data_IF_591875705482
#
_entry.id   IF_591875705482
#
_cell.length_a   1.000
_cell.length_b   1.000
_cell.length_c   1.000
_cell.angle_alpha   90.00
_cell.angle_beta   90.00
_cell.angle_gamma   90.00
#
_symmetry.space_group_name_H-M   'P 1'
#
loop_
_entity.id
_entity.type
_entity.pdbx_description
1 polymer ?
#
# COMPACT_ATOMS: atom_id res chain seq x y z
N UNK A 1 -34.56 43.60 27.51
CA UNK A 1 -34.00 43.08 26.39
C UNK A 1 -32.90 42.53 26.03
N UNK A 2 -32.40 40.84 26.46
CA UNK A 2 -31.54 39.93 26.15
C UNK A 2 -31.47 39.25 24.71
N UNK A 3 -31.19 39.65 23.93
CA UNK A 3 -31.42 39.12 22.71
C UNK A 3 -30.00 38.20 22.26
N UNK A 4 -28.92 38.79 23.09
CA UNK A 4 -27.29 38.59 23.17
C UNK A 4 -26.90 37.16 23.20
N UNK A 5 -27.19 36.20 24.22
CA UNK A 5 -26.60 34.91 24.75
C UNK A 5 -26.42 33.83 23.43
N UNK A 6 -27.63 33.98 22.19
CA UNK A 6 -28.07 32.71 21.69
C UNK A 6 -26.70 32.77 20.59
N UNK A 7 -27.03 33.91 19.62
CA UNK A 7 -25.80 34.01 18.58
C UNK A 7 -24.26 33.57 19.17
N UNK A 8 -23.98 34.17 20.30
CA UNK A 8 -22.84 33.58 20.52
C UNK A 8 -22.38 31.95 21.26
N UNK A 9 -23.35 31.64 21.59
CA UNK A 9 -23.67 30.09 22.02
C UNK A 9 -23.81 29.18 20.27
N UNK A 10 -24.13 29.40 19.48
CA UNK A 10 -24.62 29.36 17.89
C UNK A 10 -23.02 29.41 17.77
N UNK A 11 -22.40 30.51 17.65
CA UNK A 11 -20.79 30.65 17.23
C UNK A 11 -19.91 29.55 17.59
N UNK A 12 -19.92 29.70 19.19
CA UNK A 12 -18.82 28.62 19.94
C UNK A 12 -19.46 27.18 19.11
N UNK A 13 -20.63 27.03 19.48
CA UNK A 13 -21.38 25.54 18.71
C UNK A 13 -20.23 25.37 17.24
N UNK A 14 -20.68 26.54 16.24
CA UNK A 14 -20.22 26.00 15.01
C UNK A 14 -18.15 26.15 15.15
N UNK A 15 -18.00 27.16 15.69
CA UNK A 15 -16.44 26.85 15.58
C UNK A 15 -16.03 25.73 16.59
N UNK A 16 -16.34 25.02 18.19
CA UNK A 16 -15.67 23.65 18.56
C UNK A 16 -16.40 22.87 17.29
N UNK A 17 -17.50 22.94 16.52
CA UNK A 17 -17.83 21.46 15.76
C UNK A 17 -17.09 21.32 14.62
N UNK A 18 -16.45 22.78 14.04
CA UNK A 18 -15.68 23.02 13.01
C UNK A 18 -14.20 22.55 13.18
N UNK A 19 -13.79 22.65 14.47
CA UNK A 19 -12.46 22.02 15.31
C UNK A 19 -12.47 20.46 15.32
N UNK A 20 -13.55 20.41 15.94
CA UNK A 20 -13.40 18.58 15.97
C UNK A 20 -12.92 17.69 14.78
N UNK A 21 -14.57 18.32 13.57
CA UNK A 21 -14.29 17.94 11.73
C UNK A 21 -13.01 18.02 11.34
N UNK A 22 -12.22 19.30 11.79
CA UNK A 22 -11.32 19.03 11.62
C UNK A 22 -9.66 18.49 12.34
N UNK A 23 -9.88 17.84 13.38
CA UNK A 23 -9.14 17.16 14.06
C UNK A 23 -9.23 15.89 13.99
N UNK A 24 -10.52 15.14 13.40
CA UNK A 24 -11.08 14.19 12.76
C UNK A 24 -10.81 13.85 11.50
N UNK A 25 -10.67 14.71 10.53
CA UNK A 25 -9.93 14.76 9.14
C UNK A 25 -8.34 14.66 8.96
N UNK A 26 -8.11 15.54 9.80
CA UNK A 26 -5.97 15.34 9.88
C UNK A 26 -5.63 14.05 10.64
N UNK A 27 -6.70 13.24 11.56
CA UNK A 27 -6.37 11.75 12.28
C UNK A 27 -6.35 10.90 11.15
N UNK A 28 -7.42 11.06 10.57
CA UNK A 28 -7.64 10.14 9.28
C UNK A 28 -6.40 10.38 7.92
N UNK A 29 -5.88 11.30 7.98
CA UNK A 29 -4.99 11.60 7.05
C UNK A 29 -3.77 11.46 7.65
N UNK A 30 -3.55 11.39 8.58
CA UNK A 30 -2.32 10.55 9.43
C UNK A 30 -2.15 8.80 9.14
N UNK A 31 -3.63 8.32 9.43
CA UNK A 31 -3.80 7.16 9.18
C UNK A 31 -3.48 6.57 7.67
N UNK A 32 -4.05 7.64 6.44
CA UNK A 32 -4.32 7.61 5.76
C UNK A 32 -2.35 7.11 5.10
N UNK A 33 -1.95 8.19 5.70
CA UNK A 33 -0.69 8.66 5.30
C UNK A 33 0.28 7.38 5.90
N UNK A 34 -0.11 6.77 6.98
CA UNK A 34 0.72 5.56 7.09
C UNK A 34 0.53 4.29 6.10
N UNK A 35 -0.50 3.96 6.35
CA UNK A 35 -0.77 2.93 5.21
C UNK A 35 0.16 3.04 3.54
N UNK A 36 -0.20 4.43 3.12
CA UNK A 36 1.10 4.61 2.27
C UNK A 36 2.55 4.54 2.49
N UNK A 37 2.94 4.73 3.74
CA UNK A 37 4.08 4.65 3.71
C UNK A 37 4.61 3.04 4.27
N UNK A 38 3.78 2.17 5.16
CA UNK A 38 3.70 0.63 4.51
C UNK A 38 3.68 0.08 3.79
N UNK A 39 3.14 0.65 2.66
CA UNK A 39 2.57 -0.07 1.46
C UNK A 39 4.01 0.56 0.23
N UNK A 40 4.46 1.41 0.43
CA UNK A 40 6.25 1.63 -0.42
C UNK A 40 6.47 1.18 0.10
N UNK A 41 7.04 0.91 1.55
CA UNK A 41 8.48 0.45 2.18
C UNK A 41 8.13 -1.15 1.89
N UNK A 42 7.39 -1.86 1.85
CA UNK A 42 6.72 -3.24 1.43
C UNK A 42 6.99 -3.22 0.10
N UNK A 43 6.68 -2.69 -0.75
CA UNK A 43 6.82 -2.65 -2.22
C UNK A 43 8.19 -2.55 -3.05
N UNK A 44 8.81 -1.37 -2.32
CA UNK A 44 10.39 -1.38 -1.99
C UNK A 44 11.46 -2.33 -1.84
N UNK A 45 10.59 -2.77 -0.83
CA UNK A 45 11.52 -4.22 0.21
C UNK A 45 11.53 -5.50 -1.04
N UNK A 46 10.22 -5.98 -1.30
CA UNK A 46 9.81 -6.62 -2.79
C UNK A 46 10.89 -6.33 -4.01
N UNK A 47 10.79 -4.77 -4.48
CA UNK A 47 11.34 -4.89 -5.46
C UNK A 47 12.89 -4.73 -5.66
N UNK A 48 13.86 -4.57 -4.19
CA UNK A 48 14.93 -5.17 -4.17
C UNK A 48 15.26 -6.34 -3.81
N UNK A 49 14.46 -6.93 -3.82
CA UNK A 49 14.50 -8.34 -3.35
C UNK A 49 14.89 -8.31 -1.77
N UNK A 50 14.86 -7.89 -1.23
CA UNK A 50 15.10 -7.65 0.70
C UNK A 50 14.25 -8.04 1.41
N UNK A 51 13.13 -8.82 0.56
CA UNK A 51 12.63 -9.94 1.79
C UNK A 51 13.11 -11.39 1.16
N UNK A 52 13.63 -11.78 1.79
CA UNK A 52 14.32 -12.78 1.91
C UNK A 52 14.18 -13.37 3.53
N UNK A 53 13.81 -14.59 3.08
CA UNK A 53 12.75 -15.95 4.47
C UNK A 53 11.42 -15.48 4.67
N UNK A 54 10.94 -16.53 5.52
CA UNK A 54 9.73 -16.97 5.73
C UNK A 54 9.04 -15.21 6.86
N UNK A 55 10.10 -15.31 7.91
CA UNK A 55 10.03 -14.54 8.64
C UNK A 55 9.80 -13.02 7.85
N UNK A 56 10.71 -12.59 6.82
CA UNK A 56 10.41 -10.92 6.31
C UNK A 56 9.38 -10.93 5.85
N UNK A 57 8.97 -11.74 4.81
CA UNK A 57 6.87 -11.65 4.73
C UNK A 57 6.21 -12.11 5.82
N UNK A 58 6.40 -12.40 6.93
CA UNK A 58 5.26 -12.29 7.94
C UNK A 58 5.32 -10.95 8.78
N UNK A 59 6.61 -10.76 8.56
CA UNK A 59 7.20 -9.48 9.50
C UNK A 59 6.15 -8.11 8.49
N UNK A 60 5.93 -8.39 7.16
CA UNK A 60 5.91 -7.13 6.07
C UNK A 60 4.48 -8.01 5.87
N UNK A 61 3.92 -8.47 6.44
CA UNK A 61 2.19 -9.09 6.59
C UNK A 61 1.80 -8.41 7.76
N UNK A 62 2.48 -8.87 8.56
CA UNK A 62 1.85 -7.71 10.12
C UNK A 62 2.07 -6.36 10.15
N UNK A 63 2.75 -6.02 9.15
CA UNK A 63 3.01 -4.16 9.06
C UNK A 63 1.77 -3.86 8.08
N UNK A 64 1.19 -4.46 7.59
CA UNK A 64 0.15 -4.35 6.40
C UNK A 64 -1.53 -4.60 7.38
N UNK A 65 -1.60 -5.38 7.86
CA UNK A 65 -2.25 -5.96 8.62
C UNK A 65 -2.41 -4.97 9.87
N UNK A 66 -1.49 -4.26 10.03
CA UNK A 66 -1.19 -3.31 11.23
C UNK A 66 -1.99 -1.37 10.53
N UNK A 67 -1.85 -1.71 9.43
CA UNK A 67 -2.04 -0.22 8.17
C UNK A 67 -3.36 -0.65 8.57
N UNK A 68 -4.19 -2.02 7.90
CA UNK A 68 -5.80 -1.68 7.36
C UNK A 68 -6.28 -1.76 8.81
N UNK A 69 -6.08 -2.59 10.28
CA UNK A 69 -6.34 -2.34 11.49
C UNK A 69 -6.58 -1.14 11.90
N UNK A 70 -5.80 0.11 11.43
CA UNK A 70 -5.66 1.23 12.11
C UNK A 70 -6.36 2.03 10.63
N UNK A 71 -6.66 2.05 9.58
CA UNK A 71 -7.14 2.55 8.49
C UNK A 71 -8.84 2.56 8.86
N UNK A 72 -9.36 0.90 9.62
CA UNK A 72 -10.42 0.25 9.84
C UNK A 72 -11.13 1.12 10.96
N UNK A 73 -10.11 1.15 12.13
CA UNK A 73 -10.67 1.41 12.99
C UNK A 73 -11.65 2.66 13.24
N UNK A 74 -11.68 4.09 12.26
CA UNK A 74 -12.64 4.81 12.89
C UNK A 74 -13.42 4.64 10.52
N UNK A 75 -14.77 5.28 10.94
CA UNK A 75 -15.47 5.38 9.54
C UNK A 75 -14.62 6.62 8.49
N UNK A 76 -13.99 7.14 7.41
CA UNK A 76 -13.93 7.41 6.60
C UNK A 76 -14.57 9.18 6.66
N UNK A 77 -14.47 10.43 6.57
CA UNK A 77 -14.79 11.28 6.49
C UNK A 77 -15.66 10.62 5.17
N UNK A 78 -16.98 11.72 5.60
CA UNK A 78 -18.08 12.01 4.24
C UNK A 78 -17.47 12.48 2.63
N UNK A 79 -17.66 11.31 1.73
CA UNK A 79 -17.12 11.82 0.51
C UNK A 79 -15.90 10.75 0.71
N UNK A 80 -15.41 10.30 1.34
CA UNK A 80 -13.86 9.67 0.99
C UNK A 80 -14.41 8.05 1.22
N UNK A 81 -15.53 7.54 1.44
CA UNK A 81 -15.69 5.98 1.74
C UNK A 81 -14.69 5.38 0.13
N UNK A 82 -15.30 5.39 -1.02
CA UNK A 82 -14.31 5.25 -1.98
C UNK A 82 -12.90 4.87 -2.29
N UNK A 83 -12.40 6.12 -1.41
CA UNK A 83 -11.22 6.22 -1.74
C UNK A 83 -10.64 4.81 -0.38
N UNK A 84 -11.19 5.07 0.75
CA UNK A 84 -10.82 4.27 1.97
C UNK A 84 -11.33 2.72 1.71
N UNK A 85 -12.24 2.40 0.77
CA UNK A 85 -12.51 0.98 -0.06
C UNK A 85 -11.33 0.60 -0.62
N UNK A 86 -10.64 1.39 -1.75
CA UNK A 86 -9.91 1.43 -2.60
C UNK A 86 -8.48 0.85 -1.73
N UNK A 87 -8.39 1.65 -0.97
CA UNK A 87 -7.05 1.88 -0.03
C UNK A 87 -7.17 0.38 0.48
N UNK A 88 -8.35 -0.24 1.26
CA UNK A 88 -8.37 -1.46 1.98
C UNK A 88 -8.15 -2.93 1.02
N UNK A 89 -8.79 -2.31 -0.29
CA UNK A 89 -9.00 -3.67 -1.04
C UNK A 89 -7.42 -3.93 -1.36
N UNK A 90 -6.10 -2.72 -1.67
CA UNK A 90 -5.20 -2.14 -2.76
C UNK A 90 -4.11 -3.17 -0.89
N UNK A 91 -4.54 -2.86 0.40
CA UNK A 91 -3.99 -4.01 1.03
C UNK A 91 -3.96 -4.74 1.48
N UNK A 92 -5.02 -5.15 1.41
CA UNK A 92 -5.81 -6.61 1.50
C UNK A 92 -4.83 -7.40 -0.11
N UNK A 93 -4.35 -7.21 -0.84
CA UNK A 93 -4.28 -7.61 -2.35
C UNK A 93 -2.77 -7.36 -2.04
N UNK A 94 -1.98 -6.39 -1.41
CA UNK A 94 -0.55 -6.62 -0.61
C UNK A 94 -0.20 -7.48 0.31
N UNK A 95 -1.33 -8.01 1.34
CA UNK A 95 -1.25 -8.44 2.00
C UNK A 95 -0.89 -10.68 1.60
N UNK A 96 -2.43 -10.95 0.73
CA UNK A 96 -2.28 -11.72 -0.02
C UNK A 96 -1.25 -12.29 -0.78
N UNK A 97 -0.24 -11.09 -1.57
CA UNK A 97 0.61 -11.08 -2.36
C UNK A 97 1.62 -11.83 -1.75
N UNK A 98 1.98 -10.97 -0.51
CA UNK A 98 2.84 -11.57 1.20
C UNK A 98 2.64 -13.23 1.16
N UNK A 99 1.91 -13.35 1.28
CA UNK A 99 1.12 -14.87 1.85
C UNK A 99 1.94 -15.83 0.44
N UNK A 100 1.30 -15.50 -0.79
CA UNK A 100 1.93 -16.18 -1.59
C UNK A 100 3.43 -16.36 -2.05
N UNK A 101 4.18 -15.46 -2.11
CA UNK A 101 5.38 -15.20 -1.82
C UNK A 101 6.33 -15.97 -0.95
N UNK A 102 5.76 -16.18 0.46
CA UNK A 102 6.20 -16.44 1.36
C UNK A 102 5.81 -17.91 1.36
N UNK A 103 4.63 -18.81 0.19
CA UNK A 103 4.66 -20.18 0.32
C UNK A 103 5.52 -20.53 -1.25
N UNK A 104 5.47 -19.40 -1.95
CA UNK A 104 6.60 -19.89 -3.38
C UNK A 104 8.28 -20.11 -2.74
N UNK A 105 8.54 -19.25 -1.56
CA UNK A 105 9.99 -19.23 -0.77
C UNK A 105 9.91 -20.66 -0.20
N UNK A 106 8.82 -20.81 0.81
CA UNK A 106 8.80 -22.41 1.40
C UNK A 106 9.09 -23.30 0.20
N UNK A 107 8.18 -23.21 -0.64
CA UNK A 107 8.95 -24.26 -1.91
C UNK A 107 9.89 -24.49 -2.27
N UNK A 108 11.04 -23.24 -2.28
CA UNK A 108 12.55 -22.79 -3.38
C UNK A 108 13.22 -23.70 -2.50
N UNK A 109 13.17 -24.12 -0.67
CA UNK A 109 13.60 -25.09 -0.04
C UNK A 109 13.45 -26.31 -0.37
N UNK A 110 12.24 -26.86 -1.09
CA UNK A 110 12.16 -28.07 -1.45
C UNK A 110 12.52 -28.26 -2.88
N UNK A 111 11.99 -27.19 -3.71
CA UNK A 111 12.68 -27.40 -5.35
C UNK A 111 13.08 -25.72 -5.61
N UNK A 112 13.80 -25.27 -6.57
CA UNK A 112 14.33 -24.35 -7.31
C UNK A 112 13.34 -23.64 -8.53
N UNK A 113 13.17 -24.87 -9.19
CA UNK A 113 12.17 -25.33 -10.41
C UNK A 113 10.75 -24.22 -10.09
N UNK A 114 10.26 -24.85 -9.50
CA UNK A 114 9.01 -24.79 -8.54
C UNK A 114 8.87 -23.35 -8.07
N UNK A 115 9.56 -23.05 -7.72
CA UNK A 115 9.62 -21.35 -6.69
C UNK A 115 9.65 -20.36 -7.59
N UNK A 116 10.70 -20.53 -8.68
CA UNK A 116 10.36 -19.86 -9.99
C UNK A 116 9.31 -19.25 -10.72
N UNK A 117 8.90 -20.71 -10.99
CA UNK A 117 7.34 -20.81 -11.59
C UNK A 117 6.63 -20.22 -10.63
N UNK A 118 6.53 -20.34 -9.69
CA UNK A 118 5.88 -20.24 -8.33
C UNK A 118 5.65 -18.26 -8.40
N UNK A 119 6.76 -18.16 -8.15
CA UNK A 119 6.78 -16.57 -8.18
C UNK A 119 6.72 -15.39 -9.58
N UNK A 120 6.92 -16.23 -10.79
CA UNK A 120 6.47 -15.69 -12.00
C UNK A 120 5.20 -15.56 -12.51
N UNK A 121 4.52 -16.25 -11.86
CA UNK A 121 3.09 -16.69 -12.04
C UNK A 121 1.80 -15.32 -11.21
N UNK A 122 2.67 -15.16 -9.74
CA UNK A 122 1.88 -13.95 -9.03
C UNK A 122 2.19 -12.59 -9.58
N UNK A 123 3.65 -12.69 -10.23
CA UNK A 123 3.83 -10.92 -9.46
C UNK A 123 3.77 -9.87 -10.77
N UNK A 124 2.68 -10.39 -11.47
CA UNK A 124 2.21 -9.41 -12.95
C UNK A 124 0.89 -9.16 -12.73
N UNK A 125 -0.16 -9.56 -12.19
CA UNK A 125 -1.55 -9.45 -12.63
C UNK A 125 -1.80 -8.77 -11.13
N UNK A 126 -1.48 -9.71 -9.98
CA UNK A 126 -1.94 -9.02 -8.71
C UNK A 126 -0.86 -7.93 -8.51
N UNK A 127 0.18 -7.18 -9.07
CA UNK A 127 0.97 -5.97 -8.85
C UNK A 127 0.14 -4.92 -9.46
N UNK A 128 0.10 -5.52 -10.50
CA UNK A 128 -1.23 -4.16 -11.84
C UNK A 128 -2.22 -4.23 -11.14
N UNK A 129 -3.22 -5.03 -10.44
CA UNK A 129 -4.46 -4.82 -9.96
C UNK A 129 -3.82 -3.46 -8.57
N UNK A 130 -3.19 -4.08 -7.37
CA UNK A 130 -2.92 -3.35 -6.24
C UNK A 130 -2.48 -2.35 -6.34
N UNK A 131 -1.43 -1.72 -7.72
CA UNK A 131 -1.16 -0.77 -8.11
C UNK A 131 -2.16 0.22 -8.74
N UNK A 132 -3.59 -0.46 -9.38
CA UNK A 132 -4.41 0.32 -9.71
C UNK A 132 -5.28 1.05 -8.71
N UNK A 133 -5.57 -0.06 -7.48
CA UNK A 133 -6.44 0.09 -6.64
C UNK A 133 -5.99 1.34 -5.77
N UNK A 134 -4.62 1.90 -5.66
CA UNK A 134 -3.86 2.84 -4.66
C UNK A 134 -3.79 4.13 -5.63
N UNK A 135 -3.64 3.67 -7.21
CA UNK A 135 -3.88 4.79 -7.58
C UNK A 135 -5.30 5.94 -7.63
N UNK A 136 -6.10 4.95 -7.71
CA UNK A 136 -7.64 5.13 -7.74
C UNK A 136 -7.69 5.94 -6.12
N UNK A 137 -7.45 5.12 -5.40
CA UNK A 137 -7.37 6.11 -4.08
C UNK A 137 -7.08 7.59 -4.13
N UNK A 138 -5.82 7.14 -4.49
CA UNK A 138 -5.31 8.82 -4.39
C UNK A 138 -5.85 9.51 -5.48
N UNK A 139 -6.28 9.29 -6.49
CA UNK A 139 -7.01 10.46 -7.38
C UNK A 139 -7.89 10.44 -6.40
N UNK A 140 -8.67 10.24 -5.75
CA UNK A 140 -9.74 10.43 -4.87
C UNK A 140 -10.00 11.46 -3.98
N UNK A 141 -8.73 10.61 -3.18
CA UNK A 141 -7.81 12.11 -2.42
C UNK A 141 -7.27 12.94 -2.59
N UNK A 142 -7.18 13.56 -3.68
CA UNK A 142 -6.07 14.84 -4.45
C UNK A 142 -7.67 15.09 -4.82
N UNK A 143 -9.16 14.76 -5.46
CA UNK A 143 -10.04 15.83 -5.67
C UNK A 143 -10.59 16.30 -3.91
N UNK A 144 -10.28 15.48 -3.38
CA UNK A 144 -10.79 15.58 -1.78
C UNK A 144 -10.08 16.86 -0.97
N UNK A 145 -9.14 17.23 -1.64
CA UNK A 145 -8.04 17.95 -0.99
C UNK A 145 -6.82 17.80 0.06
N UNK A 146 -6.59 15.99 0.19
CA UNK A 146 -6.54 16.01 0.77
C UNK A 146 -4.60 15.72 -0.01
N UNK A 147 -3.68 15.37 0.58
CA UNK A 147 -2.10 15.47 -0.24
C UNK A 147 -1.79 14.08 0.44
N UNK A 148 -1.49 12.97 -0.34
CA UNK A 148 -0.64 11.61 0.61
C UNK A 148 0.90 12.19 -0.40
N UNK A 149 1.44 11.75 0.91
CA UNK A 149 3.46 11.52 0.52
C UNK A 149 3.72 10.32 -0.17
N UNK A 150 4.11 10.22 -1.47
CA UNK A 150 4.97 9.41 -1.77
C UNK A 150 3.99 9.05 -3.16
N UNK A 151 2.81 9.24 -3.27
CA UNK A 151 2.09 8.52 -4.39
C UNK A 151 2.44 9.73 -5.79
N UNK A 152 3.73 9.99 -6.67
CA UNK A 152 4.10 10.98 -7.16
C UNK A 152 2.78 11.50 -7.83
N UNK A 153 2.35 13.15 -8.39
CA UNK A 153 1.72 13.03 -9.66
C UNK A 153 2.40 12.89 -11.00
N UNK A 154 2.92 12.23 -11.00
CA UNK A 154 3.44 11.35 -12.40
C UNK A 154 3.28 9.87 -12.48
N UNK A 155 2.22 9.70 -13.57
CA UNK A 155 2.40 8.14 -13.77
C UNK A 155 3.41 8.14 -14.88
N UNK A 156 3.69 6.80 -14.80
CA UNK A 156 4.76 5.46 -15.20
C UNK A 156 6.43 6.40 -15.15
N UNK A 157 6.82 5.61 -13.95
CA UNK A 157 8.07 4.56 -14.48
C UNK A 157 7.63 3.06 -13.99
N UNK A 158 6.88 2.80 -15.32
CA UNK A 158 7.33 1.34 -15.41
C UNK A 158 9.20 1.18 -15.89
N UNK A 159 9.66 1.02 -14.76
CA UNK A 159 10.55 0.09 -14.70
C UNK A 159 10.79 -0.60 -15.09
N UNK A 160 10.92 -1.15 -16.42
CA UNK A 160 11.05 -2.66 -16.79
C UNK A 160 11.75 -3.33 -15.88
N UNK A 161 11.49 -4.23 -14.95
CA UNK A 161 12.34 -5.52 -14.31
C UNK A 161 13.49 -5.26 -15.52
N UNK A 162 14.77 -5.22 -15.46
CA UNK A 162 16.20 -5.70 -16.00
C UNK A 162 16.09 -7.28 -16.35
N UNK A 163 16.16 -7.21 -17.74
CA UNK A 163 16.06 -8.85 -17.84
C UNK A 163 17.43 -8.99 -18.21
N UNK A 164 18.67 -8.68 -17.24
CA UNK A 164 19.67 -9.56 -17.66
C UNK A 164 20.46 -10.14 -15.91
N UNK A 165 20.71 -11.30 -16.30
CA UNK A 165 21.96 -12.03 -17.27
C UNK A 165 21.45 -13.64 -17.84
N UNK A 166 21.57 -13.64 -19.11
CA UNK A 166 21.89 -14.76 -19.53
C UNK A 166 23.19 -15.69 -18.50
N UNK A 167 22.96 -17.02 -18.49
CA UNK A 167 23.76 -17.67 -18.02
C UNK A 167 24.53 -18.07 -19.12
N UNK A 168 26.10 -17.47 -18.97
CA UNK A 168 26.92 -18.04 -19.95
C UNK A 168 26.92 -19.63 -20.01
N UNK A 169 27.06 -20.39 -20.68
CA UNK A 169 26.96 -21.41 -21.36
C UNK A 169 28.66 -22.07 -21.17
N UNK A 170 29.29 -22.56 -19.98
CA UNK A 170 31.11 -23.04 -20.99
C UNK A 170 31.01 -24.06 -21.50
N UNK A 171 30.93 -24.10 -22.60
CA UNK A 171 31.28 -24.91 -23.69
C UNK A 171 32.63 -25.00 -24.13
N UNK A 172 33.88 -25.22 -23.18
CA UNK A 172 35.00 -25.76 -22.87
C UNK A 172 35.10 -26.93 -23.75
N UNK A 173 35.09 -27.02 -24.91
CA UNK A 173 35.70 -28.29 -25.69
C UNK A 173 37.03 -28.66 -24.84
N UNK A 174 36.94 -30.35 -24.89
CA UNK A 174 37.92 -30.89 -25.04
C UNK A 174 38.86 -30.97 -26.19
N UNK A 175 40.48 -31.12 -26.32
CA UNK A 175 41.15 -31.54 -27.04
C UNK A 175 42.12 -30.39 -28.13
N UNK A 176 43.47 -30.40 -27.98
CA UNK A 176 44.36 -30.38 -28.70
C UNK A 176 45.95 -30.75 -27.72
#
# INVERSE_FOLDING_TARGET
>A
MTRTPLIFLALVALVTSGCAARQSRDQYQDRVTRAVEVRTAVSDSLARHQLAGQVAYDQASERVAGAMDELDADPPPRGLGDAHSRMLDGLDGLQALLGSLGRCEALSKASQQDARACRQSISQDVYDEIRNDFTEADTIYRHEGLSLPGLGAGGSTAGTVDRGDVLDEPTGSTEG
#
